data_IF_511046845291
#
_entry.id   IF_511046845291
#
_cell.length_a   1.000
_cell.length_b   1.000
_cell.length_c   1.000
_cell.angle_alpha   90.00
_cell.angle_beta   90.00
_cell.angle_gamma   90.00
#
_symmetry.space_group_name_H-M   'P 1'
#
loop_
_entity.id
_entity.type
_entity.pdbx_description
1 polymer ?
#
# COMPACT_ATOMS: atom_id res chain seq x y z
N UNK A 1 -16.65 -11.05 -0.08
CA UNK A 1 -15.42 -10.14 -0.40
C UNK A 1 -15.07 -11.11 -2.42
N UNK A 2 -15.64 -10.25 -3.57
CA UNK A 2 -14.84 -10.12 -4.71
C UNK A 2 -13.90 -9.28 -4.97
N UNK A 3 -12.26 -9.72 -5.05
CA UNK A 3 -11.66 -8.74 -5.30
C UNK A 3 -11.22 -8.74 -6.33
N UNK A 4 -10.44 -8.40 -7.59
CA UNK A 4 -9.81 -8.03 -8.45
C UNK A 4 -8.34 -8.20 -8.68
N UNK A 5 -7.75 -9.03 -7.86
CA UNK A 5 -6.57 -9.03 -7.62
C UNK A 5 -5.62 -8.44 -9.20
N UNK A 6 -5.67 -9.11 -10.27
CA UNK A 6 -5.14 -8.97 -11.41
C UNK A 6 -5.30 -7.49 -11.53
N UNK A 7 -6.18 -6.67 -11.45
CA UNK A 7 -6.11 -5.08 -11.58
C UNK A 7 -5.50 -4.80 -10.29
N UNK A 8 -5.54 -5.29 -9.15
CA UNK A 8 -5.01 -4.46 -7.78
C UNK A 8 -3.41 -4.73 -7.87
N UNK A 9 -2.60 -5.82 -8.49
CA UNK A 9 -1.57 -5.77 -8.51
C UNK A 9 -1.03 -5.19 -9.74
N UNK A 10 -1.68 -4.49 -10.84
CA UNK A 10 -1.32 -3.81 -11.58
C UNK A 10 -1.49 -2.29 -11.76
N UNK A 11 -1.98 -1.84 -9.89
CA UNK A 11 -2.18 -0.25 -9.72
C UNK A 11 -1.24 -0.42 -8.71
N UNK A 12 -0.47 1.33 -9.38
CA UNK A 12 0.72 1.95 -8.97
C UNK A 12 0.49 2.36 -7.06
N UNK A 13 -0.36 2.91 -7.08
CA UNK A 13 -0.84 3.18 -5.79
C UNK A 13 -0.73 2.25 -4.71
N UNK A 14 -1.48 1.14 -4.80
CA UNK A 14 -1.58 -0.04 -4.19
C UNK A 14 -0.51 -0.53 -4.06
N UNK A 15 0.34 -1.07 -5.23
CA UNK A 15 1.56 -1.56 -5.11
C UNK A 15 2.94 -0.74 -4.33
N UNK A 16 2.57 0.61 -3.90
CA UNK A 16 3.67 1.90 -3.24
C UNK A 16 2.96 1.04 -1.92
N UNK A 17 1.71 1.40 -1.68
CA UNK A 17 1.30 0.97 -0.19
C UNK A 17 1.65 -0.22 0.48
N UNK A 18 1.72 -1.33 -0.07
CA UNK A 18 1.68 -2.55 0.28
C UNK A 18 3.26 -2.34 -0.23
N UNK A 19 3.94 -2.15 -0.55
CA UNK A 19 5.82 -2.08 -0.46
C UNK A 19 6.12 -1.54 0.59
N UNK A 20 5.71 -0.55 1.03
CA UNK A 20 5.51 0.39 1.85
C UNK A 20 5.14 -0.48 3.29
N UNK A 21 3.76 -1.20 3.12
CA UNK A 21 3.48 -1.76 4.10
C UNK A 21 4.48 -3.19 4.96
N UNK A 22 4.90 -3.84 3.90
CA UNK A 22 6.27 -4.80 4.18
C UNK A 22 6.96 -4.42 4.37
N UNK A 23 7.53 -3.22 3.88
CA UNK A 23 8.63 -2.54 4.42
C UNK A 23 8.47 -2.57 6.01
N UNK A 24 7.71 -2.07 6.55
CA UNK A 24 7.39 -1.49 8.44
C UNK A 24 7.27 -2.90 8.98
N UNK A 25 6.74 -3.37 7.82
CA UNK A 25 5.97 -5.18 8.88
C UNK A 25 7.53 -5.80 9.18
N UNK A 26 8.44 -5.99 8.08
CA UNK A 26 9.98 -6.04 8.49
C UNK A 26 10.48 -5.90 9.12
N UNK A 27 10.77 -3.88 9.62
CA UNK A 27 11.29 -3.39 10.60
C UNK A 27 10.98 -4.04 12.17
N UNK A 28 9.23 -3.74 11.76
CA UNK A 28 9.19 -4.42 13.14
C UNK A 28 9.39 -5.93 13.65
N UNK A 29 9.43 -7.24 12.79
CA UNK A 29 9.99 -8.34 12.65
C UNK A 29 11.23 -7.79 13.63
N UNK A 30 11.95 -6.95 12.57
CA UNK A 30 13.91 -6.92 13.06
C UNK A 30 14.12 -7.28 14.38
N UNK A 31 13.57 -5.72 14.58
CA UNK A 31 13.28 -5.26 15.93
C UNK A 31 13.09 -5.79 17.19
N UNK A 32 11.84 -7.14 17.16
CA UNK A 32 11.59 -7.43 18.14
C UNK A 32 12.72 -8.77 18.21
N UNK A 33 13.86 -9.31 16.76
CA UNK A 33 15.39 -9.72 17.19
C UNK A 33 16.60 -8.75 18.01
N UNK A 34 15.87 -7.92 18.12
CA UNK A 34 17.13 -6.91 18.72
C UNK A 34 17.97 -6.21 17.46
N UNK A 35 17.36 -6.20 15.66
CA UNK A 35 18.46 -5.72 15.00
C UNK A 35 17.90 -4.33 14.48
N UNK A 36 19.03 -3.61 14.91
CA UNK A 36 18.66 -1.83 14.54
C UNK A 36 18.34 -1.79 13.19
N UNK A 37 17.67 -1.23 13.09
CA UNK A 37 16.92 -0.79 11.15
C UNK A 37 16.88 1.14 11.16
N UNK A 38 17.53 1.27 12.17
CA UNK A 38 17.92 3.14 11.85
C UNK A 38 18.78 3.18 10.99
N UNK A 39 17.77 3.80 9.58
CA UNK A 39 18.62 4.01 8.25
C UNK A 39 19.69 4.70 8.10
N UNK A 40 19.87 6.21 9.33
CA UNK A 40 21.18 7.75 9.18
C UNK A 40 21.45 7.37 10.70
N UNK A 41 19.68 8.64 11.10
CA UNK A 41 19.98 8.43 12.83
C UNK A 41 18.48 8.19 12.80
N UNK A 42 17.71 8.57 14.18
CA UNK A 42 16.43 8.72 14.91
C UNK A 42 15.59 8.92 14.31
N UNK A 43 15.72 10.31 13.90
CA UNK A 43 14.85 11.58 13.60
C UNK A 43 14.72 11.19 12.36
N UNK A 44 15.09 11.12 11.46
CA UNK A 44 15.38 10.82 9.72
C UNK A 44 14.76 9.29 9.14
N UNK A 45 14.72 8.19 10.34
CA UNK A 45 14.31 7.31 10.34
C UNK A 45 12.51 7.46 10.96
N UNK A 46 11.98 8.69 11.87
CA UNK A 46 11.34 8.61 11.92
C UNK A 46 10.16 9.45 10.94
N UNK A 47 10.92 10.15 10.64
CA UNK A 47 10.71 11.24 9.41
C UNK A 47 10.64 9.76 8.09
N UNK A 48 10.81 9.09 7.65
CA UNK A 48 10.91 7.93 6.46
C UNK A 48 9.80 7.10 7.08
N UNK A 49 9.94 6.66 8.37
CA UNK A 49 8.40 5.87 8.81
C UNK A 49 7.12 6.52 8.03
N UNK A 50 7.10 7.83 8.87
CA UNK A 50 6.01 8.54 8.83
C UNK A 50 5.44 8.42 7.08
N UNK A 51 6.36 8.73 6.32
CA UNK A 51 6.12 9.01 5.12
C UNK A 51 5.85 7.46 4.55
N UNK A 52 6.35 6.42 5.17
CA UNK A 52 6.01 4.81 4.54
C UNK A 52 4.57 4.58 5.15
N UNK A 53 3.93 5.82 6.18
CA UNK A 53 2.79 5.29 6.94
C UNK A 53 1.84 6.19 6.36
N UNK A 54 2.15 7.33 5.54
CA UNK A 54 1.16 7.93 4.77
C UNK A 54 0.95 6.98 3.47
N UNK A 55 2.08 6.69 3.05
CA UNK A 55 2.06 5.56 1.68
C UNK A 55 1.27 4.11 1.67
N UNK A 56 1.38 4.00 3.12
CA UNK A 56 0.07 2.68 3.48
C UNK A 56 -0.92 3.72 3.40
N UNK A 57 -1.33 4.18 4.05
CA UNK A 57 -2.71 5.07 4.33
C UNK A 57 -3.02 5.31 2.85
N UNK A 58 -2.41 5.92 1.94
CA UNK A 58 -2.85 6.28 1.00
C UNK A 58 -2.97 5.09 0.14
N UNK A 59 -1.86 4.21 0.04
CA UNK A 59 -1.79 2.87 -1.22
C UNK A 59 -2.90 2.25 -0.48
N UNK A 60 -3.40 2.03 0.48
CA UNK A 60 -4.43 1.04 0.95
C UNK A 60 -5.58 0.88 1.07
N UNK A 61 -5.95 2.75 1.18
CA UNK A 61 -7.19 3.06 1.65
C UNK A 61 -7.58 3.80 0.18
N UNK A 62 -6.55 4.38 -0.54
CA UNK A 62 -7.04 4.89 -1.76
C UNK A 62 -8.05 4.13 -2.93
N UNK A 63 -8.32 3.08 -2.29
CA UNK A 63 -9.40 1.76 -3.37
C UNK A 63 -10.59 2.52 -1.91
N UNK A 64 -12.25 2.40 -2.72
CA UNK A 64 -13.30 2.34 -1.86
C UNK A 64 -13.60 0.95 -1.15
N UNK A 65 -13.21 1.11 -0.28
CA UNK A 65 -13.55 0.05 0.68
C UNK A 65 -14.00 0.64 2.36
N UNK A 66 -14.33 1.60 2.48
CA UNK A 66 -14.93 2.00 3.97
C UNK A 66 -16.81 1.97 3.22
N UNK A 67 -17.23 1.49 3.05
CA UNK A 67 -17.70 0.30 4.36
C UNK A 67 -18.37 -1.32 3.09
N UNK A 68 -17.82 -2.40 3.39
CA UNK A 68 -18.17 -3.48 1.82
C UNK A 68 -17.36 -4.15 1.26
N UNK A 69 -15.93 -4.19 1.54
CA UNK A 69 -14.84 -5.38 1.13
C UNK A 69 -15.00 -6.04 -0.07
N UNK A 70 -15.84 -5.15 -1.10
CA UNK A 70 -15.53 -5.78 -2.50
C UNK A 70 -15.05 -4.62 -3.88
N UNK A 71 -14.83 -5.30 -4.64
CA UNK A 71 -14.64 -4.58 -5.78
C UNK A 71 -15.41 -4.04 -6.18
N UNK A 72 -15.97 -2.95 -6.85
CA UNK A 72 -16.80 -2.49 -7.88
C UNK A 72 -17.23 -3.24 -8.47
N UNK A 73 -18.32 -3.56 -9.36
CA UNK A 73 -19.11 -4.41 -10.17
C UNK A 73 -18.10 -4.03 -11.50
N UNK A 74 -18.21 -3.06 -11.40
CA UNK A 74 -17.29 -2.36 -12.59
C UNK A 74 -15.56 -2.84 -12.82
N UNK A 75 -15.25 -2.91 -11.55
CA UNK A 75 -13.26 -3.23 -11.18
C UNK A 75 -13.52 -4.56 -11.50
N UNK A 76 -14.64 -4.97 -11.73
CA UNK A 76 -14.46 -6.94 -11.29
C UNK A 76 -14.76 -7.20 -12.80
N UNK A 77 -15.35 -6.27 -14.12
CA UNK A 77 -15.72 -6.81 -15.38
C UNK A 77 -14.35 -6.52 -15.96
N UNK A 78 -13.25 -5.42 -15.60
CA UNK A 78 -11.88 -5.38 -16.49
C UNK A 78 -10.99 -6.00 -16.20
N UNK A 79 -10.12 -6.39 -17.36
CA UNK A 79 -8.78 -7.31 -17.33
C UNK A 79 -7.79 -6.17 -17.00
N UNK A 80 -7.80 -5.54 -17.04
CA UNK A 80 -6.71 -4.26 -16.39
C UNK A 80 -7.42 -2.77 -16.19
N UNK A 81 -6.11 -2.20 -15.50
CA UNK A 81 -6.40 -0.69 -14.53
C UNK A 81 -7.22 0.28 -15.52
N UNK A 82 -8.26 0.54 -15.48
CA UNK A 82 -9.05 1.64 -16.33
C UNK A 82 -7.94 2.99 -16.60
N UNK A 83 -7.65 3.22 -17.99
CA UNK A 83 -7.32 4.11 -18.33
C UNK A 83 -7.77 5.36 -18.78
N UNK A 84 -8.14 6.12 -17.70
CA UNK A 84 -9.07 8.02 -17.91
C UNK A 84 -8.55 8.37 -19.01
N UNK A 85 -8.22 7.98 -20.30
CA UNK A 85 -7.89 9.38 -21.24
C UNK A 85 -8.44 10.51 -20.94
N UNK A 86 -7.58 11.11 -20.70
CA UNK A 86 -7.50 12.78 -19.96
C UNK A 86 -7.84 13.39 -21.02
N UNK A 87 -9.16 14.01 -21.35
CA UNK A 87 -9.30 15.17 -22.47
C UNK A 87 -8.97 16.24 -22.01
#
# INVERSE_FOLDING_TARGET
MKINWKVRLHHKPFLVGAFSLLLLLIQQIAALFGFDTTIYNEQVTDIFNTVLALLVLFGVVSDPTTTGLNDSEQALKYEAPRKDDVK
#
